data_IF_990775786633
#
_entry.id   IF_990775786633
#
_cell.length_a   1.000
_cell.length_b   1.000
_cell.length_c   1.000
_cell.angle_alpha   90.00
_cell.angle_beta   90.00
_cell.angle_gamma   90.00
#
_symmetry.space_group_name_H-M   'P 1'
#
loop_
_entity.id
_entity.type
_entity.pdbx_description
1 polymer ?
#
# COMPACT_ATOMS: atom_id res chain seq x y z
N UNK A 1 52.79 -22.75 -58.88
CA UNK A 1 52.30 -22.29 -60.00
C UNK A 1 51.12 -21.57 -60.00
N UNK A 2 50.56 -20.54 -61.11
CA UNK A 2 49.71 -19.85 -61.15
C UNK A 2 48.36 -20.25 -61.45
N UNK A 3 47.06 -19.66 -60.69
CA UNK A 3 45.77 -19.15 -61.48
C UNK A 3 45.08 -18.45 -60.78
N UNK A 4 44.98 -17.08 -61.20
CA UNK A 4 43.91 -16.52 -61.00
C UNK A 4 42.67 -16.45 -61.76
N UNK A 5 41.74 -15.86 -61.68
CA UNK A 5 40.62 -14.62 -61.50
C UNK A 5 39.41 -13.98 -60.74
N UNK A 6 39.82 -12.45 -60.65
CA UNK A 6 38.55 -11.88 -60.32
C UNK A 6 37.50 -11.61 -60.85
N UNK A 7 36.52 -10.91 -59.99
CA UNK A 7 35.47 -9.91 -60.26
C UNK A 7 34.24 -10.69 -60.66
N UNK A 8 33.00 -9.56 -60.32
CA UNK A 8 31.61 -9.84 -60.67
C UNK A 8 30.82 -9.25 -58.96
N UNK A 9 30.44 -7.87 -59.00
CA UNK A 9 29.39 -7.16 -59.15
C UNK A 9 28.12 -7.32 -58.27
N UNK A 10 28.41 -6.08 -57.61
CA UNK A 10 26.66 -5.87 -57.60
C UNK A 10 25.64 -6.37 -57.06
N UNK A 11 24.74 -5.89 -55.91
CA UNK A 11 24.08 -5.16 -55.80
C UNK A 11 23.51 -4.92 -54.19
N UNK A 12 23.45 -3.80 -53.39
CA UNK A 12 22.42 -3.07 -52.79
C UNK A 12 21.25 -3.88 -52.13
N UNK A 13 20.72 -3.29 -51.06
CA UNK A 13 20.25 -2.84 -50.07
C UNK A 13 20.11 -2.97 -48.52
N UNK A 14 20.04 -2.51 -47.59
CA UNK A 14 19.10 -2.75 -46.50
C UNK A 14 19.75 -1.63 -45.36
N UNK A 15 19.89 -0.78 -45.55
CA UNK A 15 19.71 0.46 -43.97
C UNK A 15 18.39 -0.40 -43.36
N UNK A 16 18.84 -1.07 -42.03
CA UNK A 16 18.31 -0.89 -40.82
C UNK A 16 18.58 -0.68 -39.66
N UNK A 17 18.92 0.68 -39.15
CA UNK A 17 19.60 1.01 -37.75
C UNK A 17 19.02 0.10 -36.33
N UNK A 18 18.73 -0.98 -36.40
CA UNK A 18 17.99 -1.32 -34.91
C UNK A 18 18.92 -1.05 -33.58
N UNK A 19 18.63 0.48 -33.23
CA UNK A 19 18.85 0.74 -32.36
C UNK A 19 18.69 -0.26 -31.28
N UNK A 20 19.32 -0.51 -30.15
CA UNK A 20 18.58 -1.57 -28.94
C UNK A 20 17.77 -0.21 -27.97
N UNK A 21 16.38 -0.11 -28.44
CA UNK A 21 15.58 0.66 -27.49
C UNK A 21 16.07 0.12 -26.24
N UNK A 22 16.43 1.15 -25.28
CA UNK A 22 16.80 0.83 -23.65
C UNK A 22 15.17 0.50 -23.44
N UNK A 23 14.93 -1.04 -23.42
CA UNK A 23 13.98 -1.45 -22.14
C UNK A 23 14.20 -0.96 -20.54
N UNK A 24 13.89 0.47 -20.45
CA UNK A 24 13.41 1.10 -19.62
C UNK A 24 12.65 0.20 -18.45
N UNK A 25 13.57 -0.50 -17.71
CA UNK A 25 12.71 -1.22 -16.96
C UNK A 25 11.98 -0.29 -15.32
N UNK A 26 10.84 0.12 -15.81
CA UNK A 26 9.93 0.27 -15.05
C UNK A 26 9.27 -1.55 -15.13
N UNK A 27 9.46 -1.47 -13.97
CA UNK A 27 9.50 -2.53 -12.69
C UNK A 27 8.21 -1.87 -12.41
N UNK A 28 6.99 -2.31 -13.07
CA UNK A 28 5.79 -1.81 -13.04
C UNK A 28 5.34 -1.99 -11.63
N UNK A 29 5.23 -1.15 -11.07
CA UNK A 29 5.17 -0.63 -9.55
C UNK A 29 4.03 -1.42 -8.79
N UNK A 30 4.22 -2.62 -8.18
CA UNK A 30 3.03 -4.22 -8.32
C UNK A 30 2.17 -3.31 -8.29
N UNK A 31 1.02 -3.30 -9.17
CA UNK A 31 -0.69 -2.80 -9.43
C UNK A 31 -1.34 -4.08 -8.34
N UNK A 32 -1.06 -4.32 -7.58
CA UNK A 32 -1.30 -5.23 -6.40
C UNK A 32 -1.07 -4.89 -4.82
N UNK A 33 -2.03 -3.75 -4.57
CA UNK A 33 -2.76 -4.36 -3.52
C UNK A 33 -4.19 -4.38 -3.57
N UNK A 34 -4.32 -5.14 -3.98
CA UNK A 34 -6.33 -5.74 -3.91
C UNK A 34 -6.15 -6.42 -2.51
N UNK A 35 -7.42 -6.09 -1.42
CA UNK A 35 -7.55 -7.34 -0.64
C UNK A 35 -7.60 -8.52 -1.48
N UNK A 36 -7.08 -9.36 -1.15
CA UNK A 36 -6.44 -10.78 -1.41
C UNK A 36 -8.22 -10.80 -1.74
N UNK A 37 -8.68 -11.39 -2.41
CA UNK A 37 -10.54 -11.50 -2.55
C UNK A 37 -11.10 -10.24 -2.29
N UNK A 38 -10.66 -8.93 -2.66
CA UNK A 38 -11.64 -7.41 -2.90
C UNK A 38 -12.67 -8.12 -3.86
N UNK A 39 -13.81 -8.46 -3.80
CA UNK A 39 -14.96 -8.00 -4.79
C UNK A 39 -14.69 -7.27 -5.91
N UNK A 40 -14.75 -7.18 -7.60
CA UNK A 40 -14.70 -6.28 -8.32
C UNK A 40 -15.18 -5.09 -7.85
N UNK A 41 -14.46 -4.01 -7.02
CA UNK A 41 -14.76 -2.78 -7.13
C UNK A 41 -13.25 -1.93 -7.22
N UNK A 42 -13.33 -0.52 -6.67
CA UNK A 42 -12.64 0.56 -6.99
C UNK A 42 -11.83 -0.05 -5.52
N UNK A 43 -10.57 -0.29 -6.02
CA UNK A 43 -9.61 0.05 -4.42
C UNK A 43 -9.01 0.90 -4.15
N UNK A 44 -8.83 1.43 -2.91
CA UNK A 44 -8.98 2.64 -2.49
C UNK A 44 -8.08 2.56 -0.81
N UNK A 45 -7.00 2.87 -0.59
CA UNK A 45 -6.52 3.94 -1.95
C UNK A 45 -5.37 2.82 -2.73
N UNK A 46 -4.92 3.27 -3.99
CA UNK A 46 -4.21 3.11 -5.05
C UNK A 46 -2.55 3.27 -4.42
N UNK A 47 -1.66 1.93 -4.46
CA UNK A 47 -0.40 2.13 -4.12
C UNK A 47 0.39 3.03 -4.54
N UNK A 48 1.24 3.16 -3.26
CA UNK A 48 2.01 4.85 -3.71
C UNK A 48 3.74 3.85 -3.37
N UNK A 49 4.88 4.96 -3.93
CA UNK A 49 5.82 4.90 -3.95
C UNK A 49 6.13 4.64 -1.74
N UNK A 50 5.81 5.29 -1.17
CA UNK A 50 5.70 4.82 -0.07
C UNK A 50 5.69 3.30 0.54
N UNK A 51 5.10 2.70 -0.31
CA UNK A 51 4.81 1.07 -0.22
C UNK A 51 5.73 0.22 -1.12
N UNK A 52 6.72 0.61 -1.54
CA UNK A 52 7.68 0.12 -2.45
C UNK A 52 8.01 -1.56 -1.64
N UNK A 53 8.80 -1.32 -0.45
CA UNK A 53 9.08 -2.43 0.64
C UNK A 53 7.85 -2.85 1.34
N UNK A 54 6.56 -2.56 0.81
CA UNK A 54 5.57 -3.47 1.81
C UNK A 54 5.20 -4.80 1.00
N UNK A 55 4.87 -5.37 1.41
CA UNK A 55 4.21 -7.08 1.52
C UNK A 55 2.93 -7.21 1.53
N UNK A 56 1.75 -7.97 1.02
CA UNK A 56 0.76 -8.22 1.64
C UNK A 56 1.17 -9.43 2.53
N UNK A 57 0.71 -9.64 3.89
CA UNK A 57 0.78 -10.48 4.58
C UNK A 57 2.24 -11.01 4.55
N UNK A 58 3.13 -10.72 4.19
CA UNK A 58 4.78 -10.80 4.42
C UNK A 58 5.12 -10.82 5.83
N UNK A 59 3.98 -9.71 6.91
CA UNK A 59 4.42 -8.76 8.50
C UNK A 59 4.19 -10.23 9.22
N UNK A 60 5.09 -10.69 9.80
CA UNK A 60 5.36 -11.52 11.48
C UNK A 60 5.46 -10.20 12.05
N UNK A 61 4.65 -10.92 13.71
CA UNK A 61 4.46 -10.03 14.95
C UNK A 61 5.53 -9.54 15.37
N UNK A 62 7.06 -10.18 15.16
CA UNK A 62 8.36 -9.19 15.29
C UNK A 62 8.54 -8.08 14.29
N UNK A 63 8.38 -8.32 12.99
CA UNK A 63 8.33 -6.78 11.36
C UNK A 63 6.98 -6.23 11.81
N UNK A 64 6.02 -6.47 12.21
CA UNK A 64 5.04 -5.41 12.18
C UNK A 64 5.08 -4.35 13.21
N UNK A 65 6.12 -4.58 13.98
CA UNK A 65 6.43 -2.80 15.40
C UNK A 65 8.31 -2.33 14.98
N UNK A 66 8.33 -3.39 14.41
CA UNK A 66 10.01 -2.80 13.35
C UNK A 66 9.91 -1.84 12.31
N UNK A 67 11.10 -1.35 12.42
CA UNK A 67 11.89 -1.19 11.17
C UNK A 67 10.84 -0.44 10.27
N UNK A 68 10.80 -0.21 9.13
CA UNK A 68 9.98 0.62 7.78
C UNK A 68 8.24 0.29 8.07
N UNK A 69 7.86 -0.46 8.96
CA UNK A 69 6.86 -0.64 9.43
C UNK A 69 6.18 -0.08 10.61
N UNK A 70 7.40 0.09 11.26
CA UNK A 70 7.07 0.89 12.73
C UNK A 70 6.93 2.44 11.84
N UNK A 71 7.79 3.48 11.06
CA UNK A 71 7.51 4.37 10.43
C UNK A 71 6.45 4.70 9.53
N UNK A 72 5.67 3.82 9.58
CA UNK A 72 4.14 3.80 8.62
C UNK A 72 3.35 4.31 9.70
N UNK A 73 3.05 3.48 10.95
CA UNK A 73 2.26 2.92 12.01
C UNK A 73 2.26 4.77 12.66
N UNK A 74 3.57 5.23 12.82
CA UNK A 74 3.84 6.24 13.48
C UNK A 74 3.17 7.35 12.75
N UNK A 75 3.48 7.75 11.32
CA UNK A 75 2.98 8.53 10.65
C UNK A 75 1.27 7.97 10.25
N UNK A 76 0.81 6.67 10.53
CA UNK A 76 -0.99 6.96 10.29
C UNK A 76 -1.60 7.41 11.62
N UNK A 77 -0.16 7.02 12.99
CA UNK A 77 -1.09 7.72 14.14
C UNK A 77 -1.06 9.28 14.29
N UNK A 78 -0.10 9.67 13.74
CA UNK A 78 -0.08 11.42 13.70
C UNK A 78 -1.50 12.19 12.64
N UNK A 79 -2.04 11.28 12.02
CA UNK A 79 -3.04 11.26 11.31
C UNK A 79 -4.76 11.31 11.73
N UNK A 80 -4.62 10.23 12.76
CA UNK A 80 -5.58 9.97 13.76
C UNK A 80 -5.58 10.51 14.87
N UNK A 81 -4.06 10.60 15.59
CA UNK A 81 -4.09 11.25 17.03
C UNK A 81 -2.74 12.34 16.87
N UNK A 82 -3.49 13.54 16.07
CA UNK A 82 -2.21 14.22 16.36
C UNK A 82 -1.45 14.91 17.60
N UNK A 83 -0.16 14.99 17.95
CA UNK A 83 -0.16 15.57 19.20
C UNK A 83 0.36 14.00 20.49
N UNK A 84 -0.21 13.05 20.22
CA UNK A 84 -0.28 11.86 20.84
C UNK A 84 1.45 11.50 20.48
N UNK A 85 2.39 11.49 21.88
CA UNK A 85 3.53 11.56 22.26
C UNK A 85 3.89 9.90 22.13
N UNK A 86 4.57 9.42 21.08
CA UNK A 86 4.91 8.11 20.85
C UNK A 86 5.80 7.93 22.36
N UNK A 87 5.74 7.10 23.49
CA UNK A 87 6.65 6.86 24.57
C UNK A 87 4.95 6.84 25.39
N UNK A 88 4.35 7.10 25.71
CA UNK A 88 3.34 7.27 26.77
C UNK A 88 2.81 6.11 27.10
N UNK A 89 1.86 5.21 25.77
CA UNK A 89 1.73 3.59 25.72
C UNK A 89 1.87 3.13 24.60
N UNK A 90 2.40 2.05 24.39
CA UNK A 90 2.74 1.02 22.95
C UNK A 90 1.24 1.10 22.41
N UNK A 91 0.22 1.14 22.73
CA UNK A 91 -1.08 0.80 22.28
C UNK A 91 -1.74 1.48 21.45
N UNK A 92 -0.97 2.65 21.24
CA UNK A 92 -1.46 3.40 19.72
C UNK A 92 -1.03 2.54 18.84
N UNK A 93 0.49 2.30 18.81
CA UNK A 93 0.84 1.72 17.64
C UNK A 93 -0.03 0.17 17.35
N UNK A 94 -0.06 -0.38 18.61
CA UNK A 94 -0.45 -1.73 18.66
C UNK A 94 -1.74 -2.10 17.92
N UNK A 95 -2.68 -0.88 18.40
CA UNK A 95 -4.18 -0.31 17.60
C UNK A 95 -4.37 -0.66 16.11
N UNK A 96 -3.10 0.17 15.87
CA UNK A 96 -2.65 0.21 14.34
C UNK A 96 -2.28 -1.13 13.44
N UNK A 97 -1.44 -1.51 14.38
CA UNK A 97 -0.81 -2.81 13.55
C UNK A 97 -1.66 -3.75 13.58
N UNK A 98 -2.71 -4.12 14.76
CA UNK A 98 -4.33 -4.74 14.47
C UNK A 98 -4.82 -4.53 13.24
N UNK A 99 -5.18 -3.08 13.27
CA UNK A 99 -6.13 -2.51 12.22
C UNK A 99 -5.14 -2.91 10.73
N UNK A 100 -4.13 -2.83 10.44
CA UNK A 100 -3.27 -3.04 9.04
C UNK A 100 -3.07 -4.60 9.36
N UNK A 101 -3.36 -5.44 10.04
CA UNK A 101 -3.79 -7.03 10.00
C UNK A 101 -4.71 -7.28 9.59
N UNK A 102 -5.85 -6.55 9.85
CA UNK A 102 -7.34 -6.95 9.68
C UNK A 102 -7.61 -7.00 8.30
N UNK A 103 -6.82 -5.79 7.85
CA UNK A 103 -7.02 -5.44 6.32
C UNK A 103 -5.95 -6.04 5.57
N UNK A 104 -4.88 -6.54 5.80
CA UNK A 104 -4.22 -7.82 5.22
C UNK A 104 -4.66 -9.15 5.16
N UNK A 105 -6.09 -9.31 6.16
CA UNK A 105 -6.92 -10.82 5.38
C UNK A 105 -7.96 -10.90 4.28
N UNK A 106 -7.83 -12.10 4.12
CA UNK A 106 -8.57 -12.48 2.74
C UNK A 106 -10.01 -11.84 3.15
N UNK A 107 -10.48 -12.14 4.30
CA UNK A 107 -11.65 -11.53 4.86
C UNK A 107 -11.75 -10.55 5.81
N UNK A 108 -11.29 -9.40 5.87
CA UNK A 108 -11.21 -8.41 7.15
C UNK A 108 -12.67 -8.46 8.50
N UNK A 109 -12.38 -8.63 9.41
CA UNK A 109 -13.31 -8.15 10.29
C UNK A 109 -13.23 -6.57 10.59
N UNK A 110 -14.58 -6.53 9.70
CA UNK A 110 -14.92 -4.79 9.52
C UNK A 110 -15.12 -4.12 11.04
N UNK A 111 -15.94 -4.84 11.51
CA UNK A 111 -16.05 -4.44 13.03
C UNK A 111 -14.49 -3.96 14.31
N UNK A 112 -14.12 -5.06 13.91
CA UNK A 112 -12.56 -5.15 14.67
C UNK A 112 -11.84 -3.96 14.11
N UNK A 113 -11.67 -3.91 13.00
CA UNK A 113 -10.60 -2.86 12.31
C UNK A 113 -11.47 -1.31 12.70
N UNK A 114 -12.46 -1.54 12.45
CA UNK A 114 -13.72 0.05 13.03
C UNK A 114 -13.08 -0.03 14.44
N UNK A 115 -13.41 -0.46 15.81
CA UNK A 115 -12.70 -1.08 16.57
C UNK A 115 -11.63 -0.26 17.12
N UNK A 116 -10.30 -0.67 16.39
CA UNK A 116 -8.95 0.00 16.99
C UNK A 116 -9.53 1.33 16.18
N UNK A 117 -9.76 1.70 15.26
CA UNK A 117 -9.38 3.09 14.38
C UNK A 117 -10.25 3.87 15.69
N UNK A 118 -11.71 3.69 16.51
CA UNK A 118 -12.33 4.27 17.01
C UNK A 118 -11.07 4.49 18.38
N UNK A 119 -10.62 3.88 19.20
CA UNK A 119 -9.53 3.75 19.74
C UNK A 119 -8.35 4.22 19.97
N UNK A 120 -7.60 4.49 19.06
CA UNK A 120 -6.48 5.32 18.42
C UNK A 120 -6.73 6.75 17.67
N UNK A 121 -7.83 6.98 17.64
CA UNK A 121 -8.29 8.67 17.26
C UNK A 121 -8.77 9.40 18.28
N UNK A 122 -8.10 10.59 18.25
CA UNK A 122 -8.73 11.89 18.52
C UNK A 122 -8.72 12.51 17.93
N UNK A 123 -9.13 12.59 16.75
CA UNK A 123 -9.57 13.29 15.57
C UNK A 123 -11.09 12.80 15.21
N UNK A 124 -11.87 13.11 14.33
CA UNK A 124 -13.06 12.61 13.43
C UNK A 124 -12.20 11.66 12.15
N UNK A 125 -12.97 10.42 12.35
CA UNK A 125 -12.98 9.23 11.66
C UNK A 125 -13.28 9.23 10.59
N UNK A 126 -13.27 10.29 9.08
CA UNK A 126 -13.91 10.29 7.95
C UNK A 126 -13.59 8.99 7.06
N UNK A 127 -13.92 9.19 5.89
CA UNK A 127 -13.68 8.53 4.57
C UNK A 127 -12.11 8.89 4.46
N UNK A 128 -12.11 10.35 3.80
CA UNK A 128 -10.83 10.56 3.57
C UNK A 128 -9.80 10.87 4.53
N UNK A 129 -9.69 10.52 6.00
CA UNK A 129 -8.46 10.14 7.44
C UNK A 129 -8.22 8.90 6.76
N UNK A 130 -9.54 7.71 6.71
CA UNK A 130 -9.53 6.46 6.48
C UNK A 130 -8.58 6.16 5.04
N UNK A 131 -9.15 6.91 4.21
CA UNK A 131 -7.82 7.37 3.02
C UNK A 131 -6.60 7.20 3.52
N UNK A 132 -5.88 8.17 3.94
CA UNK A 132 -4.67 8.76 4.32
C UNK A 132 -4.22 7.67 5.47
N UNK A 133 -4.78 7.26 5.99
CA UNK A 133 -4.58 5.94 6.88
C UNK A 133 -4.02 4.57 5.91
N UNK A 134 -4.63 4.41 5.31
CA UNK A 134 -4.63 3.39 4.49
C UNK A 134 -3.05 3.31 3.54
N UNK A 135 -3.11 4.16 3.13
CA UNK A 135 -2.05 4.69 2.22
C UNK A 135 -1.10 4.60 2.88
N UNK A 136 -0.70 5.03 4.45
CA UNK A 136 0.10 5.46 5.12
C UNK A 136 0.82 3.64 5.78
N UNK A 137 -0.05 2.82 6.07
CA UNK A 137 -0.13 1.57 6.28
C UNK A 137 -0.33 0.50 4.99
N UNK A 138 0.14 1.14 3.82
CA UNK A 138 0.12 0.15 2.65
C UNK A 138 -0.72 -0.78 2.56
N UNK A 139 -2.34 -0.78 3.14
CA UNK A 139 -3.34 -1.14 2.50
C UNK A 139 -4.69 -0.92 1.85
N UNK A 140 -5.69 -1.34 1.67
CA UNK A 140 -6.41 -0.76 1.09
C UNK A 140 -8.06 -1.53 0.81
N UNK A 141 -9.12 -0.66 0.58
CA UNK A 141 -10.25 -1.41 0.53
C UNK A 141 -10.97 -1.05 -0.57
N UNK A 142 -12.69 -1.50 -0.49
CA UNK A 142 -13.20 -0.64 -1.45
C UNK A 142 -14.03 0.23 -0.89
N UNK A 143 -14.07 0.81 -1.50
CA UNK A 143 -15.22 2.43 -1.07
C UNK A 143 -16.10 1.89 -0.67
N UNK A 144 -16.34 1.11 -0.61
CA UNK A 144 -17.83 0.88 0.52
C UNK A 144 -17.41 0.80 1.54
N UNK A 145 -16.94 -0.66 1.65
CA UNK A 145 -16.12 -0.88 3.00
C UNK A 145 -15.46 0.44 3.63
N UNK A 146 -14.66 0.96 2.93
CA UNK A 146 -14.01 2.22 3.65
C UNK A 146 -15.19 3.21 4.38
N UNK A 147 -16.34 3.35 3.62
CA UNK A 147 -17.42 4.47 3.95
C UNK A 147 -18.10 3.50 5.49
N UNK A 148 -18.29 2.46 5.27
CA UNK A 148 -18.98 1.19 6.39
C UNK A 148 -17.44 1.35 8.12
N UNK A 149 -16.11 1.35 7.54
CA UNK A 149 -15.27 1.36 8.47
C UNK A 149 -15.58 2.77 9.21
N UNK A 150 -15.47 4.09 8.62
CA UNK A 150 -15.43 5.18 8.63
C UNK A 150 -16.41 5.68 9.72
N UNK A 151 -17.67 4.99 9.21
CA UNK A 151 -19.13 5.54 9.69
C UNK A 151 -19.22 4.23 10.91
N UNK A 152 -18.11 3.48 11.17
CA UNK A 152 -18.44 2.52 12.15
C UNK A 152 -17.59 3.02 13.38
N UNK A 153 -16.19 3.57 12.65
CA UNK A 153 -15.07 3.87 13.98
C UNK A 153 -15.56 5.30 13.76
N UNK A 154 -16.30 6.15 13.59
CA UNK A 154 -16.85 7.26 14.41
C UNK A 154 -17.70 7.39 15.64
N UNK A 155 -18.35 6.76 15.22
CA UNK A 155 -20.17 5.97 16.07
C UNK A 155 -19.00 5.64 17.16
N UNK A 156 -18.61 4.97 17.30
CA UNK A 156 -17.64 4.48 18.21
C UNK A 156 -16.79 5.01 18.94
N UNK A 157 -15.99 5.84 18.29
CA UNK A 157 -15.00 7.57 19.04
C UNK A 157 -15.68 8.01 19.54
N UNK A 158 -16.78 8.69 19.32
CA UNK A 158 -18.18 9.36 19.72
C UNK A 158 -18.37 8.54 21.05
N UNK A 159 -19.06 7.30 21.14
CA UNK A 159 -19.07 6.60 22.43
C UNK A 159 -18.65 6.70 23.48
N UNK A 160 -17.31 6.46 23.20
CA UNK A 160 -16.08 6.63 24.07
C UNK A 160 -15.91 7.66 24.52
N UNK A 161 -16.03 8.67 24.04
CA UNK A 161 -15.59 9.99 24.62
C UNK A 161 -17.03 10.74 25.34
N UNK A 162 -17.72 9.94 25.58
CA UNK A 162 -18.85 10.09 26.82
C UNK A 162 -18.32 9.86 28.07
#
# INVERSE_FOLDING_TARGET
MRARPRSGWRIIAGLLLAAPLAASGLAAAQTTTPHRGAPSGDVYPRAAAWCSNFRLGALSAKTRMDAANLQRLRAAQEELAPGFTAGGARTGLDLLAGYQEQLERRHPDIGLASTYLAMVSTVPVTTDALRRVNALLCVSTTRATAAQIAATAEAARLDLAR
#
